data_IF_481808833608
#
_entry.id   IF_481808833608
#
_cell.length_a   1.000
_cell.length_b   1.000
_cell.length_c   1.000
_cell.angle_alpha   90.00
_cell.angle_beta   90.00
_cell.angle_gamma   90.00
#
_symmetry.space_group_name_H-M   'P 1'
#
loop_
_entity.id
_entity.type
_entity.pdbx_description
1 polymer ?
#
# COMPACT_ATOMS: atom_id res chain seq x y z
N UNK A 1 -1.63 8.83 -3.04
CA UNK A 1 -0.41 8.06 -2.51
C UNK A 1 -0.14 6.72 -2.09
N UNK A 2 -1.24 6.22 -1.01
CA UNK A 2 -1.45 4.79 -0.84
C UNK A 2 -1.77 4.25 -1.77
N UNK A 3 -2.77 4.79 -2.38
CA UNK A 3 -3.39 3.78 -3.40
C UNK A 3 -1.99 2.84 -4.85
N UNK A 4 -1.41 4.30 -5.17
CA UNK A 4 -0.73 4.05 -6.22
C UNK A 4 0.08 3.34 -5.97
N UNK A 5 1.13 3.57 -4.64
CA UNK A 5 2.16 2.63 -4.15
C UNK A 5 1.58 1.49 -3.64
N UNK A 6 0.41 1.27 -3.63
CA UNK A 6 -0.11 -0.03 -3.19
C UNK A 6 0.23 -0.98 -4.85
N UNK A 7 -1.07 -0.11 -5.64
CA UNK A 7 -1.01 -0.99 -7.29
C UNK A 7 0.87 -0.54 -7.69
N UNK A 8 1.81 -0.08 -7.64
CA UNK A 8 3.25 -0.28 -7.81
C UNK A 8 3.66 -1.24 -7.49
N UNK A 9 3.83 -1.62 -6.05
CA UNK A 9 4.36 -2.75 -5.10
C UNK A 9 3.40 -4.03 -5.93
N UNK A 10 2.26 -3.79 -6.02
CA UNK A 10 1.63 -5.30 -6.15
C UNK A 10 2.02 -5.25 -8.01
N UNK A 11 1.90 -4.68 -8.59
CA UNK A 11 2.06 -4.76 -9.99
C UNK A 11 3.38 -5.70 -10.50
N UNK A 12 4.89 -4.60 -9.70
CA UNK A 12 6.15 -4.58 -10.19
C UNK A 12 6.07 -6.42 -9.15
N UNK A 13 5.26 -6.74 -8.40
CA UNK A 13 6.12 -8.47 -7.73
C UNK A 13 5.16 -9.28 -8.52
N UNK A 14 3.78 -8.60 -9.23
CA UNK A 14 3.42 -9.98 -9.60
C UNK A 14 3.86 -9.97 -11.47
N UNK A 15 4.28 -8.84 -12.02
CA UNK A 15 4.86 -9.31 -13.61
C UNK A 15 3.66 -9.28 -14.49
N UNK A 16 2.69 -8.81 -14.09
CA UNK A 16 1.73 -9.00 -14.67
C UNK A 16 0.33 -7.85 -14.28
N UNK A 17 -0.76 -7.85 -15.53
CA UNK A 17 -1.79 -6.81 -15.15
C UNK A 17 -2.32 -7.99 -13.76
N UNK A 18 -3.26 -6.64 -13.07
CA UNK A 18 -4.03 -6.96 -11.73
C UNK A 18 -4.95 -6.80 -11.63
N UNK A 19 -6.06 -7.07 -10.43
CA UNK A 19 -7.12 -6.79 -10.79
C UNK A 19 -7.16 -6.45 -8.95
N UNK A 20 -7.84 -5.30 -8.37
CA UNK A 20 -8.14 -5.46 -6.72
C UNK A 20 -9.40 -6.32 -5.92
N UNK A 21 -9.58 -7.30 -4.96
CA UNK A 21 -10.06 -7.99 -4.44
C UNK A 21 -11.00 -6.99 -3.56
N UNK A 22 -9.74 -6.67 -2.69
CA UNK A 22 -10.10 -5.79 -1.49
C UNK A 22 -9.27 -4.89 -1.50
N UNK A 23 -10.20 -3.52 -0.41
CA UNK A 23 -9.35 -2.12 -0.48
C UNK A 23 -9.64 -1.33 1.17
N UNK A 24 -8.68 -1.62 1.69
CA UNK A 24 -8.74 -0.97 3.30
C UNK A 24 -7.58 0.39 3.85
N UNK A 25 -8.52 1.10 4.17
CA UNK A 25 -7.74 2.53 5.09
C UNK A 25 -7.82 2.61 6.28
N UNK A 26 -6.93 3.05 7.08
CA UNK A 26 -7.31 3.14 8.74
C UNK A 26 -6.27 4.38 8.92
N UNK A 27 -7.14 5.47 9.15
CA UNK A 27 -6.55 6.84 9.63
C UNK A 27 -6.05 6.76 10.72
N UNK A 28 -5.04 6.91 11.22
CA UNK A 28 -4.25 6.38 12.84
C UNK A 28 -4.20 7.82 13.20
N UNK A 29 -2.82 8.88 12.84
CA UNK A 29 -2.80 10.33 13.66
C UNK A 29 -3.57 11.16 12.04
N UNK A 30 -3.59 12.76 12.62
CA UNK A 30 -3.35 13.35 11.89
C UNK A 30 -2.39 14.02 11.41
N UNK A 31 -2.17 14.02 9.82
CA UNK A 31 -0.65 14.81 9.45
C UNK A 31 -0.63 16.29 9.85
N UNK A 32 0.76 16.43 9.61
CA UNK A 32 1.13 17.79 10.40
C UNK A 32 2.20 18.38 9.57
N UNK A 33 3.39 18.09 9.42
CA UNK A 33 4.37 18.85 8.74
C UNK A 33 4.92 18.54 8.05
N UNK A 34 5.35 17.28 7.36
CA UNK A 34 6.03 16.77 6.19
C UNK A 34 7.16 17.13 5.63
N UNK A 35 8.20 16.51 4.78
CA UNK A 35 7.55 15.96 4.25
C UNK A 35 6.56 14.26 4.28
N UNK A 36 5.72 14.48 3.67
CA UNK A 36 4.75 12.54 3.66
C UNK A 36 4.79 11.87 2.83
N UNK A 37 5.39 10.50 2.97
CA UNK A 37 6.02 9.29 2.14
C UNK A 37 5.12 8.08 2.36
N UNK A 38 4.98 7.79 1.40
CA UNK A 38 4.60 6.21 1.68
C UNK A 38 5.63 4.79 1.70
N UNK A 39 5.76 4.17 2.46
CA UNK A 39 6.24 2.44 2.82
C UNK A 39 5.21 1.44 2.78
N UNK A 40 6.05 0.75 1.90
CA UNK A 40 5.07 -0.60 1.77
C UNK A 40 5.83 -1.64 1.08
N UNK A 41 5.13 -2.72 1.47
CA UNK A 41 5.48 -4.09 1.07
C UNK A 41 4.70 -4.89 0.43
N UNK A 42 4.90 -5.40 -0.58
CA UNK A 42 3.88 -6.98 -1.52
C UNK A 42 4.26 -7.81 -1.33
N UNK A 43 3.25 -8.93 -1.01
CA UNK A 43 3.68 -10.45 -0.66
C UNK A 43 2.61 -11.16 -1.31
N UNK A 44 3.44 -12.16 -1.95
CA UNK A 44 3.21 -13.25 -3.22
C UNK A 44 1.82 -14.08 -2.14
N UNK A 45 0.36 -14.37 -2.45
CA UNK A 45 -0.15 -15.55 -1.76
C UNK A 45 0.02 -16.71 -2.57
N UNK A 46 -1.17 -17.62 -2.78
CA UNK A 46 -1.48 -18.67 -2.85
C UNK A 46 -2.48 -18.04 -4.24
N UNK A 47 -2.26 -18.96 -5.98
CA UNK A 47 -3.37 -18.99 -7.23
C UNK A 47 -2.97 -17.25 -7.53
N UNK A 48 -1.43 -16.80 -7.26
CA UNK A 48 -1.05 -15.51 -7.71
C UNK A 48 -1.82 -14.59 -7.34
N UNK A 49 -2.29 -14.48 -6.28
CA UNK A 49 -2.79 -13.32 -5.16
C UNK A 49 -1.70 -12.60 -4.66
N UNK A 50 -1.97 -11.15 -4.84
CA UNK A 50 -0.92 -10.45 -3.99
C UNK A 50 -1.46 -9.82 -2.61
N UNK A 51 -0.72 -9.55 -1.71
CA UNK A 51 -1.11 -8.75 -0.45
C UNK A 51 -0.30 -7.64 -0.75
N UNK A 52 -0.96 -6.75 0.09
CA UNK A 52 -0.07 -5.44 -0.03
C UNK A 52 -0.48 -4.66 0.98
N UNK A 53 0.85 -4.30 1.74
CA UNK A 53 0.61 -3.17 3.00
C UNK A 53 1.57 -1.80 2.46
N UNK A 54 0.67 -1.12 3.00
CA UNK A 54 1.42 0.97 2.70
C UNK A 54 0.69 1.48 4.02
N UNK A 55 2.17 2.05 4.80
CA UNK A 55 2.00 3.20 5.52
C UNK A 55 2.15 4.21 4.62
N UNK A 56 1.51 5.93 5.30
CA UNK A 56 1.95 7.07 5.10
C UNK A 56 2.40 7.48 5.90
N UNK A 57 3.87 7.76 6.04
CA UNK A 57 5.07 8.23 7.20
C UNK A 57 4.67 9.92 7.20
N UNK A 58 4.99 10.69 8.26
CA UNK A 58 5.29 12.26 8.32
C UNK A 58 6.45 12.38 8.89
N UNK A 59 7.62 12.30 7.78
CA UNK A 59 8.87 12.38 8.33
C UNK A 59 9.37 13.85 8.57
N UNK A 60 8.57 14.82 8.81
CA UNK A 60 8.88 16.17 9.13
C UNK A 60 8.17 16.01 10.86
N UNK A 61 7.85 15.04 11.37
CA UNK A 61 6.91 15.04 12.35
C UNK A 61 7.33 13.74 13.34
N UNK A 62 8.51 13.65 13.53
CA UNK A 62 9.19 12.18 13.86
C UNK A 62 8.99 11.41 13.35
N UNK A 63 8.43 11.07 12.05
CA UNK A 63 8.15 9.42 11.26
C UNK A 63 7.17 8.84 11.77
N UNK A 64 6.08 9.42 11.87
CA UNK A 64 4.76 9.24 12.61
C UNK A 64 3.88 8.76 11.64
N UNK A 65 3.11 7.58 11.29
CA UNK A 65 2.53 6.61 10.82
C UNK A 65 0.88 7.71 10.77
N UNK A 66 0.55 8.19 9.84
CA UNK A 66 -0.44 9.17 9.63
C UNK A 66 -1.89 8.48 9.30
N UNK A 67 -1.78 7.51 8.25
CA UNK A 67 -2.62 6.40 7.97
C UNK A 67 -1.88 5.17 7.19
N UNK A 68 -2.70 3.81 7.74
CA UNK A 68 -1.95 2.57 6.55
C UNK A 68 -3.04 1.91 6.18
N UNK A 69 -2.61 1.40 4.71
CA UNK A 69 -3.28 0.57 3.87
C UNK A 69 -3.33 -0.56 3.92
N UNK A 70 -4.18 -1.89 3.54
CA UNK A 70 -3.86 -3.54 3.28
C UNK A 70 -4.68 -3.19 1.98
N UNK A 71 -4.59 -3.91 1.16
CA UNK A 71 -4.99 -4.64 -0.35
C UNK A 71 -4.77 -5.84 -0.64
N UNK A 72 -5.88 -6.45 -1.36
CA UNK A 72 -5.21 -7.82 -1.99
C UNK A 72 -5.82 -7.84 -3.52
N UNK A 73 -5.56 -8.04 -4.30
CA UNK A 73 -4.98 -8.52 -5.60
C UNK A 73 -5.08 -10.00 -6.14
N UNK A 74 -5.65 -9.81 -7.11
CA UNK A 74 -5.40 -11.24 -8.30
C UNK A 74 -5.33 -11.14 -9.60
N UNK A 75 -4.39 -12.02 -10.49
CA UNK A 75 -4.17 -11.60 -11.89
C UNK A 75 -5.41 -11.04 -12.61
N UNK A 76 -5.31 -10.48 -13.54
CA UNK A 76 -6.57 -10.26 -14.06
C UNK A 76 -6.00 -11.35 -15.73
N UNK A 77 -7.28 -11.69 -16.03
CA UNK A 77 -8.00 -12.13 -16.81
C UNK A 77 -7.02 -12.59 -18.12
#
# INVERSE_FOLDING_TARGET
MLEACANELATRLAGCELQIDDWYVMFVNRGKTGPFRTEGEAYAGADGKIGVRVSLVDHGNGGRVVSTCAATFHPAR
#
